data_IF_681250413054
#
_entry.id   IF_681250413054
#
_cell.length_a   1.000
_cell.length_b   1.000
_cell.length_c   1.000
_cell.angle_alpha   90.00
_cell.angle_beta   90.00
_cell.angle_gamma   90.00
#
_symmetry.space_group_name_H-M   'P 1'
#
loop_
_entity.id
_entity.type
_entity.pdbx_description
1 polymer ?
#
# COMPACT_ATOMS: atom_id res chain seq x y z
N UNK A 1 -14.55 -21.29 1.97
CA UNK A 1 -13.69 -20.14 1.29
C UNK A 1 -15.16 -19.32 0.74
N UNK A 2 -14.99 -18.36 1.19
CA UNK A 2 -16.08 -17.32 0.83
C UNK A 2 -16.55 -16.52 -1.18
N UNK A 3 -17.48 -16.22 -0.99
CA UNK A 3 -18.13 -16.36 -2.39
C UNK A 3 -17.44 -15.43 -3.02
N UNK A 4 -16.96 -13.99 -2.03
CA UNK A 4 -16.35 -12.71 -2.39
C UNK A 4 -14.42 -12.92 -3.01
N UNK A 5 -13.78 -13.81 -1.98
CA UNK A 5 -12.98 -14.25 -1.89
C UNK A 5 -12.16 -14.99 -3.83
N UNK A 6 -13.33 -16.29 -4.24
CA UNK A 6 -13.41 -16.46 -5.28
C UNK A 6 -13.97 -15.55 -6.23
N UNK A 7 -14.48 -14.41 -6.25
CA UNK A 7 -15.23 -13.51 -7.36
C UNK A 7 -13.86 -12.40 -7.58
N UNK A 8 -13.09 -12.49 -6.54
CA UNK A 8 -11.65 -11.83 -6.23
C UNK A 8 -10.88 -12.56 -7.34
N UNK A 9 -10.37 -13.48 -6.99
CA UNK A 9 -10.07 -14.42 -7.68
C UNK A 9 -9.95 -14.48 -9.39
N UNK A 10 -11.19 -14.09 -10.02
CA UNK A 10 -11.67 -14.12 -11.40
C UNK A 10 -11.56 -12.75 -11.76
N UNK A 11 -11.01 -11.84 -11.16
CA UNK A 11 -10.63 -10.43 -11.38
C UNK A 11 -9.36 -10.10 -10.97
N UNK A 12 -8.41 -11.26 -11.08
CA UNK A 12 -6.94 -11.15 -10.79
C UNK A 12 -6.34 -10.28 -11.98
N UNK A 13 -5.43 -9.32 -11.73
CA UNK A 13 -4.97 -8.31 -12.11
C UNK A 13 -4.04 -9.12 -13.31
N UNK A 14 -3.74 -9.10 -14.39
CA UNK A 14 -2.43 -9.64 -15.31
C UNK A 14 -1.44 -9.24 -14.68
N UNK A 15 0.04 -9.57 -15.05
CA UNK A 15 1.11 -9.17 -14.38
C UNK A 15 1.73 -8.28 -15.29
N UNK A 16 1.21 -7.67 -16.49
CA UNK A 16 1.41 -6.49 -17.04
C UNK A 16 0.97 -5.51 -16.37
N UNK A 17 -0.47 -5.19 -15.91
CA UNK A 17 -0.52 -4.12 -15.20
C UNK A 17 -0.56 -4.25 -13.66
N UNK A 18 -0.04 -5.69 -13.00
CA UNK A 18 0.37 -5.53 -11.88
C UNK A 18 1.98 -4.94 -11.71
N UNK A 19 2.89 -5.45 -12.78
CA UNK A 19 4.10 -4.86 -12.91
C UNK A 19 4.16 -2.98 -13.25
N UNK A 20 2.77 -2.28 -13.81
CA UNK A 20 2.90 -0.94 -14.43
C UNK A 20 2.46 -0.52 -12.48
N UNK A 21 1.81 -1.16 -11.93
CA UNK A 21 1.23 -0.74 -10.70
C UNK A 21 2.36 -0.37 -9.63
N UNK A 22 3.28 -1.74 -9.80
CA UNK A 22 4.30 -1.85 -8.66
C UNK A 22 5.31 -0.82 -8.88
N UNK A 23 5.44 -0.21 -10.61
CA UNK A 23 6.48 1.15 -10.60
C UNK A 23 5.74 1.81 -10.59
N UNK A 24 4.38 2.45 -9.90
CA UNK A 24 3.84 3.33 -9.53
C UNK A 24 3.83 3.55 -7.99
N UNK A 25 4.26 2.66 -7.62
CA UNK A 25 3.64 3.17 -6.10
C UNK A 25 4.88 3.48 -5.17
N UNK A 26 6.33 3.99 -5.55
CA UNK A 26 6.69 4.97 -5.07
C UNK A 26 6.54 6.49 -5.19
N UNK A 27 5.61 6.81 -6.23
CA UNK A 27 5.32 7.99 -6.43
C UNK A 27 3.44 8.04 -6.23
N UNK A 28 2.94 6.93 -5.87
CA UNK A 28 2.06 6.65 -4.96
C UNK A 28 1.39 6.93 -4.33
N UNK A 29 2.94 6.67 -3.24
CA UNK A 29 3.14 6.76 -1.61
C UNK A 29 3.64 8.03 -1.48
N UNK A 30 4.11 8.75 -2.57
CA UNK A 30 4.54 10.19 -2.15
C UNK A 30 2.98 11.47 -2.11
N UNK A 31 2.40 10.89 -2.91
CA UNK A 31 1.15 11.46 -3.46
C UNK A 31 0.33 11.14 -2.58
N UNK A 32 -0.26 10.29 -1.58
CA UNK A 32 -1.02 10.19 -0.85
C UNK A 32 -0.78 10.79 0.15
N UNK A 33 0.71 11.13 0.73
CA UNK A 33 0.98 11.73 2.04
C UNK A 33 1.27 13.15 1.66
N UNK A 34 0.94 13.30 0.35
CA UNK A 34 0.83 14.60 0.42
C UNK A 34 -0.53 15.20 0.61
N UNK A 35 -1.31 14.61 0.01
CA UNK A 35 -2.96 14.35 -0.03
C UNK A 35 -3.68 14.50 1.46
N UNK A 36 -2.81 13.61 2.43
CA UNK A 36 -3.09 13.86 4.02
C UNK A 36 -2.68 14.87 4.38
N UNK A 37 -1.24 15.57 4.15
CA UNK A 37 -0.89 16.73 4.40
C UNK A 37 -1.85 17.92 4.11
N UNK A 38 -2.42 18.17 2.77
CA UNK A 38 -2.99 18.84 1.60
C UNK A 38 -4.54 18.99 2.72
N UNK A 39 -5.37 17.99 3.12
CA UNK A 39 -6.73 17.74 3.72
C UNK A 39 -6.35 17.83 5.37
N UNK A 40 -5.26 17.86 5.86
CA UNK A 40 -4.71 18.15 7.28
C UNK A 40 -3.56 19.04 7.16
N UNK A 41 -3.42 20.18 7.40
CA UNK A 41 -2.03 21.06 7.30
C UNK A 41 -1.42 20.86 8.27
N UNK A 42 -1.89 20.80 9.61
CA UNK A 42 -0.96 20.41 10.70
C UNK A 42 0.37 19.99 10.77
N UNK A 43 -0.03 18.39 10.05
CA UNK A 43 0.56 17.58 9.48
C UNK A 43 2.32 17.67 8.71
N UNK A 44 2.26 19.25 7.92
CA UNK A 44 3.21 19.37 7.03
C UNK A 44 4.69 19.19 7.88
N UNK A 45 4.74 19.36 9.22
CA UNK A 45 5.57 19.43 9.91
C UNK A 45 6.16 17.84 10.42
N UNK A 46 5.14 17.32 11.12
CA UNK A 46 4.96 15.63 11.40
C UNK A 46 5.59 15.23 10.44
N UNK A 47 5.01 15.16 9.52
CA UNK A 47 5.43 14.33 8.14
C UNK A 47 6.45 14.73 7.12
N UNK A 48 7.27 16.03 7.87
CA UNK A 48 8.63 16.15 7.22
C UNK A 48 9.52 15.06 7.35
N UNK A 49 10.80 15.49 6.86
CA UNK A 49 12.32 15.01 7.27
C UNK A 49 12.23 13.77 6.78
N UNK A 50 12.81 13.03 8.37
CA UNK A 50 12.74 11.51 8.60
C UNK A 50 11.77 10.60 8.62
N UNK A 51 10.90 11.21 9.39
CA UNK A 51 9.76 10.65 9.77
C UNK A 51 8.60 10.12 8.65
N UNK A 52 8.48 11.89 7.67
CA UNK A 52 8.05 11.85 7.01
C UNK A 52 8.48 10.43 5.50
N UNK A 53 9.95 10.34 5.57
CA UNK A 53 10.68 9.48 5.01
C UNK A 53 9.75 8.20 5.36
N UNK A 54 9.86 8.02 6.47
CA UNK A 54 9.40 6.04 7.29
C UNK A 54 8.31 6.34 7.05
N UNK A 55 7.18 6.89 6.83
CA UNK A 55 5.41 6.99 6.40
C UNK A 55 5.56 7.01 5.20
N UNK A 56 6.16 7.56 4.23
CA UNK A 56 5.75 7.10 2.78
C UNK A 56 6.60 5.70 2.38
N UNK A 57 7.51 5.13 2.94
CA UNK A 57 7.80 3.81 2.60
C UNK A 57 7.08 2.76 3.37
N UNK A 58 6.30 3.04 4.78
CA UNK A 58 5.34 2.32 5.44
C UNK A 58 3.76 2.35 4.35
N UNK A 59 3.74 3.45 3.91
CA UNK A 59 2.71 3.72 3.18
C UNK A 59 2.81 2.73 1.56
N UNK A 60 4.15 2.83 1.10
CA UNK A 60 4.90 1.87 -0.13
C UNK A 60 4.23 0.69 -0.02
N UNK A 61 4.56 -0.02 1.26
CA UNK A 61 5.28 -1.19 1.76
C UNK A 61 3.71 -1.66 1.62
N UNK A 62 1.81 -1.12 2.42
CA UNK A 62 1.16 -1.30 2.30
C UNK A 62 0.01 -1.33 1.22
N UNK A 63 0.42 -0.29 0.10
CA UNK A 63 0.16 -0.45 -1.02
C UNK A 63 0.52 -1.46 -1.96
N UNK A 64 1.64 -2.17 -1.45
CA UNK A 64 2.53 -3.51 -2.48
C UNK A 64 1.52 -4.62 -1.96
N UNK A 65 1.61 -4.78 -0.81
CA UNK A 65 0.84 -5.83 0.11
C UNK A 65 -0.78 -6.19 -0.37
N UNK A 66 -1.56 -5.25 -0.69
CA UNK A 66 -2.98 -4.89 -1.03
C UNK A 66 -2.41 -5.33 -3.01
N UNK A 67 -1.94 -5.00 -3.72
CA UNK A 67 -1.54 -5.59 -5.06
C UNK A 67 -0.97 -6.90 -5.14
N UNK A 68 -0.22 -7.75 -3.62
CA UNK A 68 -0.05 -8.80 -3.83
C UNK A 68 -1.20 -9.59 -3.76
N UNK A 69 -1.92 -9.16 -2.58
CA UNK A 69 -3.82 -9.41 -2.87
C UNK A 69 -4.40 -9.76 -4.16
N UNK A 70 -4.49 -8.23 -4.62
CA UNK A 70 -5.42 -8.50 -5.80
C UNK A 70 -4.79 -8.85 -7.06
N UNK A 71 -4.05 -9.17 -7.31
CA UNK A 71 -2.79 -10.17 -8.01
C UNK A 71 -2.65 -11.63 -7.70
N UNK A 72 -3.55 -11.74 -6.66
CA UNK A 72 -3.64 -13.36 -6.18
C UNK A 72 -2.24 -14.07 -5.37
N UNK A 73 -1.42 -13.24 -5.49
CA UNK A 73 -0.34 -13.81 -5.70
C UNK A 73 -0.15 -14.08 -3.41
N UNK A 74 -0.92 -13.12 -2.74
CA UNK A 74 -0.93 -13.41 -1.26
C UNK A 74 -1.15 -14.65 -1.11
N UNK A 75 -0.27 -15.35 -0.31
CA UNK A 75 -0.23 -16.84 0.81
C UNK A 75 -0.66 -15.78 1.97
N UNK A 76 -1.80 -16.52 2.71
CA UNK A 76 -1.93 -15.43 3.56
C UNK A 76 -1.03 -15.15 4.79
N UNK A 77 -0.57 -13.96 4.88
CA UNK A 77 0.34 -13.63 6.14
C UNK A 77 -0.30 -13.46 7.16
N UNK A 78 -0.11 -14.26 8.33
CA UNK A 78 -0.34 -13.83 9.89
C UNK A 78 0.07 -12.74 10.73
N UNK A 79 -0.15 -11.63 10.67
CA UNK A 79 0.24 -10.71 12.19
C UNK A 79 1.44 -9.79 11.97
N UNK A 80 1.07 -8.73 11.19
CA UNK A 80 1.89 -7.21 11.43
C UNK A 80 1.92 -6.99 13.33
N UNK A 81 1.72 -7.59 13.90
CA UNK A 81 1.80 -7.89 15.53
C UNK A 81 3.08 -7.18 16.10
N UNK A 82 4.38 -6.96 15.66
CA UNK A 82 5.43 -7.29 16.43
C UNK A 82 6.14 -5.84 16.17
N UNK A 83 5.26 -4.58 15.80
CA UNK A 83 5.94 -3.31 15.20
C UNK A 83 5.36 -2.26 16.24
N UNK A 84 5.02 -2.43 17.36
CA UNK A 84 4.62 -1.09 18.56
C UNK A 84 5.12 -1.82 19.61
N UNK A 85 6.11 -2.13 20.08
CA UNK A 85 6.73 -2.51 21.86
C UNK A 85 8.15 -1.63 21.90
#
# INVERSE_FOLDING_TARGET
MSHAARRASELALDETTVTALRAALKTTADEVVQAIIDEVPSYANALSGRMGGTIRRAVRTALGHYLDLASGNATGGDGDDAAYE
#
